data_IF_610802172514
#
_entry.id   IF_610802172514
#
_cell.length_a   1.000
_cell.length_b   1.000
_cell.length_c   1.000
_cell.angle_alpha   90.00
_cell.angle_beta   90.00
_cell.angle_gamma   90.00
#
_symmetry.space_group_name_H-M   'P 1'
#
loop_
_entity.id
_entity.type
_entity.pdbx_description
1 polymer ?
#
# COMPACT_ATOMS: atom_id res chain seq x y z
N UNK A 1 -23.03 4.15 -5.92
CA UNK A 1 -21.95 3.60 -6.35
C UNK A 1 -21.84 2.75 -7.09
N UNK A 2 -20.87 2.13 -7.86
CA UNK A 2 -20.39 1.36 -8.72
C UNK A 2 -19.57 0.34 -8.02
N UNK A 3 -19.62 -0.90 -8.03
CA UNK A 3 -18.63 -1.85 -7.39
C UNK A 3 -17.24 -1.19 -8.00
N UNK A 4 -17.27 -1.04 -8.93
CA UNK A 4 -15.96 -0.60 -9.92
C UNK A 4 -14.94 0.81 -8.81
N UNK A 5 -16.28 1.93 -8.46
CA UNK A 5 -16.14 2.78 -7.82
C UNK A 5 -15.62 2.67 -5.99
N UNK A 6 -15.69 1.84 -5.79
CA UNK A 6 -15.57 1.51 -4.29
C UNK A 6 -14.70 0.40 -4.36
N UNK A 7 -14.19 0.02 -5.37
CA UNK A 7 -12.79 -0.69 -5.40
C UNK A 7 -11.39 0.43 -5.56
N UNK A 8 -12.14 1.15 -6.57
CA UNK A 8 -11.20 2.69 -6.60
C UNK A 8 -10.79 3.17 -5.33
N UNK A 9 -11.73 3.59 -4.54
CA UNK A 9 -11.99 4.42 -3.20
C UNK A 9 -11.37 3.33 -2.17
N UNK A 10 -11.09 2.03 -2.03
CA UNK A 10 -10.15 1.06 -1.44
C UNK A 10 -8.98 0.98 -1.77
N UNK A 11 -8.74 1.32 -3.13
CA UNK A 11 -7.67 1.09 -3.81
C UNK A 11 -6.60 2.98 -3.39
N UNK A 12 -7.16 3.82 -3.35
CA UNK A 12 -6.86 5.03 -2.61
C UNK A 12 -6.43 4.61 -1.38
N UNK A 13 -7.29 4.32 -0.29
CA UNK A 13 -7.08 4.20 0.89
C UNK A 13 -5.74 2.85 1.13
N UNK A 14 -5.38 2.22 0.03
CA UNK A 14 -4.51 1.10 1.02
C UNK A 14 -3.11 2.01 0.31
N UNK A 15 -3.03 2.76 -0.87
CA UNK A 15 -2.18 3.42 -1.22
C UNK A 15 -1.52 4.23 -0.06
N UNK A 16 -2.70 5.25 0.87
CA UNK A 16 -2.25 6.05 1.62
C UNK A 16 -1.96 5.41 2.86
N UNK A 17 -2.44 4.15 3.33
CA UNK A 17 -1.59 3.30 4.08
C UNK A 17 -0.40 2.78 4.43
N UNK A 18 0.00 2.41 2.73
CA UNK A 18 1.11 1.77 2.45
C UNK A 18 2.14 2.66 2.49
N UNK A 19 1.79 4.07 1.85
CA UNK A 19 2.52 5.65 2.39
C UNK A 19 3.22 6.06 3.87
N UNK A 20 1.98 5.27 4.89
CA UNK A 20 2.20 5.94 5.74
C UNK A 20 3.32 4.69 6.68
N UNK A 21 2.78 3.57 6.43
CA UNK A 21 3.49 2.45 6.53
C UNK A 21 5.55 2.64 6.14
N UNK A 22 5.16 3.08 5.41
CA UNK A 22 6.84 3.19 4.56
C UNK A 22 7.63 4.47 5.24
N UNK A 23 6.99 5.18 5.39
CA UNK A 23 7.49 6.58 6.42
C UNK A 23 7.55 5.99 7.86
N UNK A 24 6.55 5.29 8.69
CA UNK A 24 6.92 4.45 9.74
C UNK A 24 7.82 3.90 9.26
N UNK A 25 8.38 3.30 8.96
CA UNK A 25 9.60 2.37 8.43
C UNK A 25 11.08 2.74 8.95
N UNK A 26 10.94 3.82 7.88
CA UNK A 26 11.87 4.76 7.28
C UNK A 26 12.73 5.55 8.99
N UNK A 27 11.10 5.77 9.48
CA UNK A 27 11.94 6.54 11.02
C UNK A 27 12.39 5.49 11.80
N UNK A 28 11.50 4.35 11.98
CA UNK A 28 12.57 3.32 12.82
C UNK A 28 13.53 2.77 12.27
N UNK A 29 14.04 2.74 11.37
CA UNK A 29 15.87 2.73 10.86
C UNK A 29 16.21 3.43 11.31
N UNK A 30 15.74 4.74 11.21
CA UNK A 30 16.85 5.90 11.46
C UNK A 30 16.83 5.78 13.51
N UNK A 31 15.69 5.54 13.75
CA UNK A 31 16.14 5.80 15.23
C UNK A 31 16.86 4.26 15.84
N UNK A 32 16.90 3.03 15.25
CA UNK A 32 18.10 2.03 15.35
C UNK A 32 19.23 2.39 14.94
N UNK A 33 19.26 3.17 13.88
CA UNK A 33 20.68 4.10 13.53
C UNK A 33 21.18 4.29 14.67
N UNK A 34 20.01 5.62 15.26
CA UNK A 34 20.77 6.24 16.37
C UNK A 34 20.87 5.83 17.68
N UNK A 35 20.17 4.34 17.75
CA UNK A 35 20.93 3.94 18.84
C UNK A 35 21.49 2.89 19.11
N UNK A 36 22.49 2.54 17.93
CA UNK A 36 23.70 1.64 17.52
C UNK A 36 24.47 2.85 18.10
N UNK A 37 24.42 4.05 17.87
CA UNK A 37 25.64 4.93 17.83
C UNK A 37 25.88 5.26 19.05
N UNK A 38 24.50 5.16 19.95
CA UNK A 38 24.99 5.02 20.97
C UNK A 38 25.37 4.35 21.86
N UNK A 39 25.35 3.02 21.58
CA UNK A 39 25.98 1.79 22.04
C UNK A 39 24.81 1.21 22.86
N UNK A 40 23.46 1.55 22.63
CA UNK A 40 21.96 1.32 23.45
C UNK A 40 21.61 0.07 22.95
N UNK A 41 20.89 -1.02 23.58
CA UNK A 41 20.11 -2.06 23.33
C UNK A 41 19.49 -1.83 22.18
N UNK A 42 19.02 -2.32 20.73
CA UNK A 42 18.15 -2.31 19.82
C UNK A 42 16.97 -3.38 19.32
N UNK A 43 17.53 -4.32 20.45
CA UNK A 43 16.56 -5.93 20.13
C UNK A 43 15.25 -5.16 19.76
N UNK A 44 14.86 -4.49 20.80
CA UNK A 44 12.89 -4.44 20.66
C UNK A 44 13.06 -3.15 19.37
N UNK A 45 13.56 -2.60 18.72
CA UNK A 45 13.36 -1.57 17.66
C UNK A 45 13.63 -2.55 17.24
N UNK A 46 14.43 -2.94 16.84
CA UNK A 46 14.81 -4.07 15.23
C UNK A 46 13.55 -5.31 15.59
N UNK A 47 13.01 -5.77 16.48
CA UNK A 47 11.33 -6.80 16.48
C UNK A 47 10.98 -5.28 15.73
N UNK A 48 10.42 -4.10 16.22
CA UNK A 48 9.65 -3.63 15.75
C UNK A 48 9.61 -3.63 14.28
N UNK A 49 10.82 -2.90 14.09
CA UNK A 49 10.96 -2.83 12.13
C UNK A 49 10.68 -3.75 11.54
N UNK A 50 11.00 -5.26 11.86
CA UNK A 50 10.44 -6.43 11.76
C UNK A 50 8.79 -6.27 11.10
N UNK A 51 8.11 -6.14 12.59
CA UNK A 51 6.54 -5.96 12.74
C UNK A 51 6.00 -5.42 11.25
N UNK A 52 6.21 -4.23 11.51
CA UNK A 52 5.98 -3.07 10.30
C UNK A 52 6.12 -3.47 8.94
N UNK A 53 7.43 -4.27 8.44
CA UNK A 53 7.66 -4.57 7.46
C UNK A 53 7.01 -5.74 7.20
N UNK A 54 6.70 -6.64 7.90
CA UNK A 54 5.59 -7.80 7.58
C UNK A 54 4.20 -6.91 7.09
N UNK A 55 3.91 -5.73 8.18
CA UNK A 55 2.47 -5.13 8.00
C UNK A 55 2.67 -4.85 6.58
N UNK A 56 3.66 -4.09 6.23
CA UNK A 56 3.56 -3.23 4.68
C UNK A 56 3.49 -4.46 3.57
N UNK A 57 4.14 -5.66 3.52
CA UNK A 57 4.07 -6.81 2.83
C UNK A 57 2.48 -7.30 2.57
N UNK A 58 1.88 -7.80 3.66
CA UNK A 58 0.23 -7.71 3.98
C UNK A 58 -0.42 -6.62 3.08
N UNK A 59 -0.14 -5.67 3.47
CA UNK A 59 -0.52 -4.56 2.89
C UNK A 59 -0.29 -4.17 1.14
N UNK A 60 0.65 -4.60 0.76
CA UNK A 60 1.10 -4.91 -0.45
C UNK A 60 0.29 -6.33 -1.44
N UNK A 61 0.28 -6.99 -0.75
CA UNK A 61 -0.80 -8.31 -0.74
C UNK A 61 -2.13 -7.80 -1.40
N UNK A 62 -2.83 -7.18 -0.09
CA UNK A 62 -4.01 -6.69 -0.38
C UNK A 62 -4.41 -5.68 -1.80
N UNK A 63 -3.24 -4.83 -1.36
CA UNK A 63 -3.43 -4.14 -3.03
C UNK A 63 -3.66 -4.45 -4.07
N UNK A 64 -2.93 -5.50 -4.35
CA UNK A 64 -2.67 -6.30 -5.65
C UNK A 64 -4.00 -6.93 -5.78
N UNK A 65 -4.59 -7.42 -4.43
CA UNK A 65 -6.00 -8.48 -4.90
C UNK A 65 -7.27 -7.00 -5.25
N UNK A 66 -6.85 -5.88 -4.63
CA UNK A 66 -8.41 -5.05 -5.36
C UNK A 66 -7.60 -4.55 -6.74
N UNK A 67 -6.15 -4.28 -7.31
CA UNK A 67 -5.87 -3.90 -8.50
C UNK A 67 -6.68 -5.07 -9.45
N UNK A 68 -6.32 -6.58 -9.07
CA UNK A 68 -6.80 -7.42 -10.16
C UNK A 68 -8.41 -7.35 -10.09
N UNK A 69 -9.51 -6.90 -8.90
CA UNK A 69 -10.80 -7.34 -8.77
C UNK A 69 -11.15 -5.61 -10.27
N UNK A 70 -10.27 -4.32 -9.73
CA UNK A 70 -10.52 -3.45 -10.65
C UNK A 70 -10.81 -4.20 -11.94
N UNK A 71 -9.29 -4.57 -12.31
CA UNK A 71 -9.38 -4.99 -13.84
C UNK A 71 -10.46 -6.11 -14.53
N UNK A 72 -10.73 -7.05 -13.41
CA UNK A 72 -11.54 -7.94 -13.99
C UNK A 72 -12.22 -7.10 -13.97
N UNK A 73 -13.75 -5.72 -13.44
CA UNK A 73 -14.86 -5.37 -13.35
C UNK A 73 -14.57 -4.43 -14.36
N UNK A 74 -13.66 -3.60 -14.97
CA UNK A 74 -13.14 -2.95 -16.31
C UNK A 74 -13.21 -4.08 -17.54
N UNK A 75 -12.72 -5.26 -17.08
CA UNK A 75 -13.16 -5.86 -18.60
C UNK A 75 -14.64 -6.49 -18.85
N UNK A 76 -15.27 -7.25 -17.30
CA UNK A 76 -16.52 -7.53 -17.28
C UNK A 76 -17.88 -6.29 -17.49
N UNK A 77 -17.27 -4.72 -17.80
CA UNK A 77 -18.09 -3.67 -18.32
C UNK A 77 -17.24 -2.26 -19.42
N UNK A 78 -17.15 -2.95 -20.82
CA UNK A 78 -16.89 -2.62 -21.53
C UNK A 78 -17.11 -1.27 -21.75
N UNK A 79 -18.01 -0.70 -21.79
CA UNK A 79 -18.93 0.66 -21.99
C UNK A 79 -18.40 1.35 -20.81
N UNK A 80 -17.22 1.32 -20.09
CA UNK A 80 -15.65 2.59 -19.63
C UNK A 80 -14.75 2.66 -20.10
N UNK A 81 -14.45 1.68 -21.34
CA UNK A 81 -13.23 1.81 -21.39
C UNK A 81 -13.38 2.51 -22.96
N UNK A 82 -14.68 3.19 -23.30
CA UNK A 82 -14.56 4.17 -24.34
C UNK A 82 -14.77 5.60 -24.39
N UNK A 83 -14.98 6.18 -23.19
CA UNK A 83 -15.62 7.05 -23.45
C UNK A 83 -14.02 8.37 -23.71
N UNK A 84 -13.31 7.89 -24.18
CA UNK A 84 -11.56 8.85 -23.93
C UNK A 84 -11.51 9.03 -25.29
N UNK A 85 -11.39 8.08 -26.56
CA UNK A 85 -11.17 8.79 -27.93
C UNK A 85 -12.07 8.04 -28.78
N UNK A 86 -12.59 8.82 -29.86
CA UNK A 86 -12.75 8.64 -30.83
C UNK A 86 -13.97 9.65 -31.04
N UNK A 87 -14.38 10.14 -31.38
CA UNK A 87 -15.72 11.66 -32.38
C UNK A 87 -14.77 12.44 -33.48
N UNK A 88 -14.84 12.37 -34.71
CA UNK A 88 -14.04 12.57 -36.01
C UNK A 88 -14.10 14.20 -35.86
#
# INVERSE_FOLDING_TARGET
MSRLSIERDHLARADDDIADAERRITVQMLRIYRLREGEHDTREAEKLLTALQHTLDTWNEHRTEIVREIARLELLNPLYKGAGEGGP
#
